data_IF_731166134721
#
_entry.id   IF_731166134721
#
_cell.length_a   1.000
_cell.length_b   1.000
_cell.length_c   1.000
_cell.angle_alpha   90.00
_cell.angle_beta   90.00
_cell.angle_gamma   90.00
#
_symmetry.space_group_name_H-M   'P 1'
#
loop_
_entity.id
_entity.type
_entity.pdbx_description
1 polymer ?
#
# COMPACT_ATOMS: atom_id res chain seq x y z
N UNK A 1 -1.84 -7.79 -16.73
CA UNK A 1 -2.77 -8.14 -15.52
C UNK A 1 -2.48 -7.47 -14.46
N UNK A 2 -3.29 -7.04 -13.74
CA UNK A 2 -3.53 -6.11 -12.36
C UNK A 2 -2.37 -7.32 -11.70
N UNK A 3 -1.98 -6.67 -10.77
CA UNK A 3 -1.18 -6.86 -9.54
C UNK A 3 -2.00 -6.84 -8.19
N UNK A 4 -2.18 -8.17 -7.41
CA UNK A 4 -3.11 -7.87 -6.03
C UNK A 4 -2.09 -7.74 -4.81
N UNK A 5 -1.30 -6.66 -3.64
CA UNK A 5 0.09 -7.03 -3.46
C UNK A 5 -0.48 -6.90 -2.20
N UNK A 6 -0.06 -7.85 -0.53
CA UNK A 6 -0.63 -7.49 0.44
C UNK A 6 0.83 -6.64 0.90
N UNK A 7 0.74 -5.51 1.48
CA UNK A 7 1.26 -4.47 1.82
C UNK A 7 2.22 -4.45 3.01
N UNK A 8 1.47 -5.38 3.62
CA UNK A 8 1.81 -5.54 5.00
C UNK A 8 3.28 -6.76 4.83
N UNK A 9 2.78 -7.53 4.18
CA UNK A 9 3.98 -8.92 3.92
C UNK A 9 5.10 -7.98 3.05
N UNK A 10 4.84 -7.04 2.01
CA UNK A 10 6.12 -6.75 1.18
C UNK A 10 6.94 -5.99 1.99
N UNK A 11 6.19 -4.99 3.46
CA UNK A 11 7.05 -4.23 4.25
C UNK A 11 7.84 -5.16 4.95
N UNK A 12 7.26 -5.99 5.17
CA UNK A 12 7.91 -6.99 6.16
C UNK A 12 9.46 -7.77 5.53
N UNK A 13 9.22 -7.99 4.19
CA UNK A 13 10.13 -9.04 3.53
C UNK A 13 11.33 -7.92 2.84
N UNK A 14 11.21 -6.10 3.09
CA UNK A 14 11.70 -5.41 2.25
C UNK A 14 12.98 -4.93 3.63
N UNK A 15 14.53 -5.54 2.76
CA UNK A 15 15.23 -4.80 4.31
C UNK A 15 15.46 -3.53 4.38
N UNK A 16 14.78 -2.44 3.72
CA UNK A 16 14.87 -0.83 3.33
C UNK A 16 13.47 -0.71 4.36
N UNK A 17 12.70 -1.52 4.38
CA UNK A 17 11.64 -0.71 5.49
C UNK A 17 11.44 -1.71 6.47
N UNK A 18 10.98 -1.17 7.52
CA UNK A 18 10.90 -1.61 9.34
C UNK A 18 8.94 -1.77 9.10
N UNK A 19 8.37 -2.91 9.64
CA UNK A 19 7.19 -2.97 10.16
C UNK A 19 6.65 -1.75 11.41
N UNK A 20 8.14 -1.19 12.38
CA UNK A 20 8.20 -0.24 13.03
C UNK A 20 7.74 1.27 12.40
N UNK A 21 8.15 1.67 11.75
CA UNK A 21 8.51 2.99 11.20
C UNK A 21 6.56 3.66 10.68
N UNK A 22 6.35 4.54 10.89
CA UNK A 22 5.32 4.78 10.63
C UNK A 22 4.88 5.16 9.54
N UNK A 23 6.29 5.83 9.09
CA UNK A 23 6.59 6.21 7.89
C UNK A 23 6.47 4.89 6.25
N UNK A 24 6.30 3.48 6.82
CA UNK A 24 6.76 2.57 6.04
C UNK A 24 5.43 2.63 4.77
N UNK A 25 4.36 2.76 5.08
CA UNK A 25 3.30 2.26 4.02
C UNK A 25 3.22 3.53 3.26
N UNK A 26 3.47 4.86 3.51
CA UNK A 26 3.51 6.18 3.08
C UNK A 26 4.51 6.09 1.44
N UNK A 27 6.02 5.57 2.44
CA UNK A 27 7.01 4.93 1.25
C UNK A 27 6.45 4.15 0.50
N UNK A 28 6.19 3.01 0.77
CA UNK A 28 5.27 1.85 -0.06
C UNK A 28 4.78 2.52 -1.25
N UNK A 29 3.44 3.10 -0.65
CA UNK A 29 2.34 3.66 -1.69
C UNK A 29 3.25 4.84 -2.67
N UNK A 30 3.94 5.41 -2.80
CA UNK A 30 4.86 6.22 -3.64
C UNK A 30 6.06 5.42 -4.04
N UNK A 31 6.58 4.06 -3.65
CA UNK A 31 7.36 3.35 -4.61
C UNK A 31 6.25 2.45 -5.63
N UNK A 32 5.56 2.00 -5.28
CA UNK A 32 4.46 1.12 -6.12
C UNK A 32 4.42 2.20 -7.08
N UNK A 33 3.30 3.37 -6.54
CA UNK A 33 3.02 4.35 -7.64
C UNK A 33 3.52 4.69 -8.57
N UNK A 34 5.46 4.98 -8.41
CA UNK A 34 6.64 5.20 -9.08
C UNK A 34 6.29 3.85 -10.34
N UNK A 35 6.51 3.01 -9.45
CA UNK A 35 6.65 1.61 -10.55
C UNK A 35 5.39 1.62 -12.07
N UNK A 36 4.08 1.93 -10.99
CA UNK A 36 2.74 1.86 -12.10
C UNK A 36 2.81 2.82 -13.17
N UNK A 37 3.45 3.70 -13.01
CA UNK A 37 3.65 4.83 -13.99
C UNK A 37 5.41 4.41 -15.04
N UNK A 38 6.44 3.65 -14.44
CA UNK A 38 7.40 3.39 -15.52
C UNK A 38 6.84 1.98 -15.98
N UNK A 39 6.23 1.27 -15.52
CA UNK A 39 5.52 0.07 -16.29
C UNK A 39 4.15 -0.09 -16.86
N UNK A 40 3.46 1.00 -16.84
CA UNK A 40 2.34 0.98 -17.30
C UNK A 40 1.44 0.01 -16.39
N UNK A 41 1.77 -0.37 -15.55
CA UNK A 41 1.13 -1.37 -14.51
C UNK A 41 -0.20 -0.79 -13.70
N UNK A 42 -1.07 -1.69 -13.57
CA UNK A 42 -2.19 -1.53 -12.84
C UNK A 42 -1.50 -2.79 -11.08
N UNK A 43 -2.16 -1.82 -10.54
CA UNK A 43 -1.90 -2.39 -9.34
C UNK A 43 -2.68 -2.55 -7.97
N UNK A 44 -3.30 -3.22 -7.09
CA UNK A 44 -4.24 -3.07 -6.18
C UNK A 44 -3.17 -3.62 -4.86
N UNK A 45 -2.46 -2.81 -3.81
CA UNK A 45 -2.55 -3.23 -2.38
C UNK A 45 -3.21 -2.82 -1.65
N UNK A 46 -3.27 -3.95 -0.55
CA UNK A 46 -4.14 -4.10 0.26
C UNK A 46 -3.18 -3.95 1.86
N UNK A 47 -3.53 -2.91 2.59
CA UNK A 47 -3.09 -2.75 4.16
C UNK A 47 -3.61 -3.50 5.13
N UNK A 48 -3.34 -4.11 5.89
CA UNK A 48 -4.19 -4.38 7.25
C UNK A 48 -4.39 -3.35 8.44
N UNK A 49 -5.71 -3.43 8.63
CA UNK A 49 -5.63 -2.14 9.51
C UNK A 49 -6.17 -0.76 8.97
N UNK A 50 -6.45 0.27 10.08
CA UNK A 50 -6.94 1.46 9.62
C UNK A 50 -5.40 2.49 8.96
N UNK A 51 -6.15 3.24 8.30
CA UNK A 51 -5.29 4.21 7.28
C UNK A 51 -4.98 4.93 8.66
N UNK A 52 -3.45 5.24 8.11
CA UNK A 52 -2.43 6.31 9.09
C UNK A 52 -3.16 8.05 8.68
N UNK A 53 -2.72 8.81 10.04
CA UNK A 53 -3.30 10.12 9.59
C UNK A 53 -2.87 10.57 8.13
N UNK A 54 -1.73 9.79 7.75
CA UNK A 54 -1.25 11.14 6.45
C UNK A 54 -2.10 10.38 5.14
N UNK A 55 -3.11 9.62 6.02
CA UNK A 55 -3.97 8.52 4.15
C UNK A 55 -4.99 8.86 4.77
N UNK A 56 -5.64 9.77 4.98
CA UNK A 56 -7.09 9.41 5.64
C UNK A 56 -8.21 8.59 4.99
N UNK A 57 -8.11 7.66 3.89
CA UNK A 57 -8.90 7.52 3.28
C UNK A 57 -8.36 6.25 3.17
N UNK A 58 -9.97 5.37 3.54
CA UNK A 58 -9.86 3.79 3.21
C UNK A 58 -9.47 3.21 1.79
N UNK A 59 -9.73 3.79 1.25
CA UNK A 59 -9.38 3.57 -0.23
C UNK A 59 -9.04 4.92 -1.22
N UNK A 60 -8.37 4.51 -1.94
CA UNK A 60 -7.25 5.30 -2.63
C UNK A 60 -6.94 5.26 -4.02
N UNK A 61 -7.58 6.50 -4.59
CA UNK A 61 -6.88 6.16 -6.64
C UNK A 61 -5.66 6.43 -6.48
N UNK A 62 -4.03 6.25 -7.02
CA UNK A 62 -3.64 7.07 -7.77
C UNK A 62 -2.73 6.38 -8.63
N UNK A 63 -3.43 7.07 -9.89
CA UNK A 63 -3.68 6.74 -11.26
C UNK A 63 -4.10 5.17 -11.28
N UNK A 64 -2.96 4.46 -12.06
CA UNK A 64 -3.32 2.91 -11.88
C UNK A 64 -2.91 2.25 -10.56
N UNK A 65 -2.50 2.73 -9.66
CA UNK A 65 -2.68 2.15 -8.25
C UNK A 65 -3.75 2.63 -7.54
N UNK A 66 -4.20 1.54 -6.84
CA UNK A 66 -5.69 1.43 -5.81
C UNK A 66 -5.12 0.91 -4.76
N UNK A 67 -5.00 1.82 -3.76
CA UNK A 67 -4.83 1.51 -1.71
C UNK A 67 -5.69 1.17 -1.61
N UNK A 68 -6.04 0.20 -0.77
CA UNK A 68 -7.35 -0.16 0.44
C UNK A 68 -6.38 -0.94 1.26
N UNK A 69 -7.42 0.03 2.46
CA UNK A 69 -6.72 -0.11 4.14
C UNK A 69 -8.31 -1.08 4.46
N UNK A 70 -8.04 -2.38 5.19
CA UNK A 70 -9.10 -3.58 5.18
C UNK A 70 -10.18 -2.62 6.60
N UNK A 71 -8.86 -2.18 7.41
CA UNK A 71 -9.93 -1.89 8.49
C UNK A 71 -10.13 -3.21 9.48
N UNK A 72 -10.87 -3.04 10.86
CA UNK A 72 -10.82 -3.43 11.83
C UNK A 72 -11.88 -5.10 11.47
N UNK A 73 -11.26 -6.24 11.14
CA UNK A 73 -12.58 -7.39 10.89
C UNK A 73 -13.60 -7.39 11.77
N UNK A 74 -14.62 -7.46 11.06
CA UNK A 74 -16.12 -7.86 12.04
C UNK A 74 -16.23 -9.73 12.63
N UNK A 75 -16.41 -10.24 13.31
CA UNK A 75 -15.85 -11.69 13.83
C UNK A 75 -17.96 -11.70 13.55
#
# INVERSE_FOLDING_TARGET
MPYLVDGNNLIGQSREQNLKDPHARVRLIRELSQFCRQRAAALTVVFDGEPDAMLPSRNVHLGNLHVIFAGRGRD
#
